data_IF_218992857297
#
_entry.id   IF_218992857297
#
_cell.length_a   1.000
_cell.length_b   1.000
_cell.length_c   1.000
_cell.angle_alpha   90.00
_cell.angle_beta   90.00
_cell.angle_gamma   90.00
#
_symmetry.space_group_name_H-M   'P 1'
#
loop_
_entity.id
_entity.type
_entity.pdbx_description
1 polymer ?
#
# COMPACT_ATOMS: atom_id res chain seq x y z
N UNK A 1 -10.44 -16.15 29.41
CA UNK A 1 -8.77 -14.97 29.79
C UNK A 1 -9.02 -14.46 28.56
N UNK A 2 -9.00 -13.00 27.57
CA UNK A 2 -9.23 -12.61 26.47
C UNK A 2 -8.06 -12.50 25.61
N UNK A 3 -6.32 -13.03 25.82
CA UNK A 3 -5.75 -13.07 24.89
C UNK A 3 -6.04 -14.95 24.23
N UNK A 4 -6.46 -15.79 25.14
CA UNK A 4 -6.63 -17.06 24.86
C UNK A 4 -8.01 -17.42 23.53
N UNK A 5 -8.88 -16.78 24.02
CA UNK A 5 -10.14 -16.14 23.37
C UNK A 5 -9.82 -15.16 21.95
N UNK A 6 -8.75 -14.39 21.65
CA UNK A 6 -8.52 -13.68 20.57
C UNK A 6 -7.84 -13.93 19.39
N UNK A 7 -7.14 -15.72 20.14
CA UNK A 7 -6.14 -16.41 19.53
C UNK A 7 -7.14 -17.41 18.65
N UNK A 8 -8.15 -17.78 19.63
CA UNK A 8 -8.93 -18.91 19.42
C UNK A 8 -10.08 -18.11 18.18
N UNK A 9 -10.48 -16.70 18.04
CA UNK A 9 -10.70 -16.05 17.05
C UNK A 9 -9.79 -16.19 15.81
N UNK A 10 -8.55 -15.62 16.18
CA UNK A 10 -7.91 -15.95 14.48
C UNK A 10 -7.37 -16.98 14.24
N UNK A 11 -7.74 -18.00 14.66
CA UNK A 11 -7.88 -19.48 14.37
C UNK A 11 -8.82 -19.85 13.65
N UNK A 12 -9.99 -19.68 14.30
CA UNK A 12 -11.40 -20.00 13.22
C UNK A 12 -11.48 -18.94 12.49
N UNK A 13 -10.91 -17.51 12.21
CA UNK A 13 -11.24 -16.81 10.82
C UNK A 13 -9.65 -17.17 9.62
N UNK A 14 -8.99 -17.51 10.09
CA UNK A 14 -7.89 -17.75 9.63
C UNK A 14 -8.21 -19.79 8.51
N UNK A 15 -9.20 -20.19 9.55
CA UNK A 15 -9.44 -21.41 8.78
C UNK A 15 -10.90 -21.67 7.79
N UNK A 16 -11.65 -20.35 8.25
CA UNK A 16 -13.01 -20.51 7.63
C UNK A 16 -12.53 -19.52 6.17
N UNK A 17 -11.62 -18.72 6.12
CA UNK A 17 -11.41 -17.87 5.11
C UNK A 17 -9.92 -17.72 4.80
N UNK A 18 -8.99 -18.50 4.34
CA UNK A 18 -7.37 -18.22 4.07
C UNK A 18 -7.15 -16.75 4.06
N UNK A 19 -8.01 -15.91 3.05
CA UNK A 19 -7.90 -14.80 2.51
C UNK A 19 -8.84 -13.83 2.89
N UNK A 20 -8.71 -13.62 4.41
CA UNK A 20 -9.57 -12.80 4.91
C UNK A 20 -8.28 -12.45 6.09
N UNK A 21 -7.34 -12.98 6.19
CA UNK A 21 -6.05 -12.42 7.05
C UNK A 21 -4.91 -12.12 6.35
N UNK A 22 -4.01 -10.78 6.21
CA UNK A 22 -3.21 -10.63 6.16
C UNK A 22 -1.95 -11.47 6.15
N UNK A 23 -0.91 -11.97 5.53
CA UNK A 23 0.15 -12.56 6.33
C UNK A 23 1.15 -11.96 6.77
N UNK A 24 1.92 -12.48 7.88
CA UNK A 24 2.75 -11.86 8.68
C UNK A 24 3.56 -10.92 7.17
N UNK A 25 3.79 -9.48 8.10
CA UNK A 25 4.07 -8.17 7.17
C UNK A 25 3.30 -7.70 6.26
N UNK A 26 2.06 -7.70 5.74
CA UNK A 26 1.17 -7.49 5.18
C UNK A 26 -0.09 -6.95 5.92
N UNK A 27 -0.18 -5.99 5.81
CA UNK A 27 -1.89 -5.48 5.90
C UNK A 27 -3.10 -5.00 4.84
N UNK A 28 -4.18 -5.49 4.85
CA UNK A 28 -5.63 -5.03 4.31
C UNK A 28 -5.86 -3.50 4.18
N UNK A 29 -5.70 -2.89 2.84
CA UNK A 29 -5.54 -1.43 2.67
C UNK A 29 -6.63 -1.09 1.89
N UNK A 30 -7.58 0.14 1.63
CA UNK A 30 -8.33 -0.11 0.67
C UNK A 30 -7.37 0.86 -0.87
N UNK A 31 -7.12 1.19 -1.36
CA UNK A 31 -6.62 1.57 -2.50
C UNK A 31 -7.14 1.85 -3.83
N UNK A 32 -7.16 3.24 -3.84
CA UNK A 32 -8.48 3.53 -4.68
C UNK A 32 -8.41 3.48 -6.51
N UNK A 33 -6.81 3.38 -6.40
CA UNK A 33 -6.54 3.59 -7.58
C UNK A 33 -5.08 2.81 -7.85
N UNK A 34 -5.12 1.74 -9.06
CA UNK A 34 -3.69 0.61 -9.31
C UNK A 34 -2.98 1.46 -10.47
N UNK A 35 -1.78 1.52 -10.60
CA UNK A 35 -0.87 1.64 -11.63
C UNK A 35 -0.55 0.34 -12.14
N UNK A 36 -1.12 0.18 -13.64
CA UNK A 36 -1.31 -1.28 -14.54
C UNK A 36 -0.25 -1.16 -15.34
N UNK A 37 1.14 -2.34 -14.91
CA UNK A 37 2.10 -2.27 -15.49
C UNK A 37 2.31 -3.60 -16.09
N UNK A 38 2.69 -3.14 -17.63
CA UNK A 38 3.11 -4.49 -18.51
C UNK A 38 3.93 -5.29 -17.75
N UNK A 39 4.57 -6.54 -18.77
CA UNK A 39 5.04 -7.49 -18.24
C UNK A 39 6.85 -6.79 -18.36
N UNK A 40 7.39 -6.13 -19.27
CA UNK A 40 8.41 -5.14 -19.41
C UNK A 40 8.34 -3.88 -18.29
N UNK A 41 7.45 -3.96 -17.55
CA UNK A 41 7.42 -2.46 -16.73
C UNK A 41 6.44 -1.43 -17.40
N UNK A 42 6.36 -1.20 -18.94
CA UNK A 42 5.66 0.07 -19.56
C UNK A 42 4.14 0.16 -18.72
N UNK A 43 4.27 1.38 -19.02
CA UNK A 43 3.18 1.84 -18.34
C UNK A 43 1.66 1.64 -19.35
N UNK A 44 0.55 0.52 -18.65
CA UNK A 44 -0.53 0.31 -19.51
C UNK A 44 -1.76 1.03 -19.35
N UNK A 45 -2.31 1.03 -17.74
CA UNK A 45 -3.35 1.94 -17.68
C UNK A 45 -2.94 2.25 -15.99
N UNK A 46 -4.29 3.45 -15.66
CA UNK A 46 -4.56 3.87 -14.12
C UNK A 46 -5.75 3.57 -13.83
N UNK A 47 -6.23 2.07 -12.91
CA UNK A 47 -7.20 1.67 -12.92
C UNK A 47 -8.33 2.38 -11.02
N UNK A 48 -9.44 2.70 -11.78
CA UNK A 48 -10.10 2.82 -10.44
C UNK A 48 -10.97 2.17 -10.04
N UNK A 49 -10.41 1.79 -8.86
CA UNK A 49 -10.84 0.69 -7.70
C UNK A 49 -12.20 0.91 -7.16
N UNK A 50 -12.49 2.62 -6.74
CA UNK A 50 -13.41 2.88 -5.92
C UNK A 50 -15.20 2.57 -6.27
N UNK A 51 -15.46 2.01 -5.24
CA UNK A 51 -16.67 1.21 -5.34
C UNK A 51 -17.94 2.31 -4.77
N UNK A 52 -19.00 1.99 -4.89
CA UNK A 52 -20.51 2.67 -4.61
C UNK A 52 -20.36 4.47 -4.72
N UNK A 53 -21.20 4.88 -4.01
CA UNK A 53 -21.81 6.17 -4.45
C UNK A 53 -21.74 7.76 -4.00
N UNK A 54 -21.39 8.59 -4.63
CA UNK A 54 -21.13 9.91 -3.79
C UNK A 54 -19.97 9.98 -3.02
N UNK A 55 -20.27 10.39 -2.02
CA UNK A 55 -18.69 10.96 -0.83
C UNK A 55 -18.56 9.43 0.06
N UNK A 56 -18.94 8.42 -0.25
CA UNK A 56 -18.95 7.00 0.25
C UNK A 56 -18.05 5.85 -0.47
N UNK A 57 -17.61 6.53 -2.00
CA UNK A 57 -16.69 5.83 -2.46
C UNK A 57 -15.21 5.18 -2.18
N UNK A 58 -15.43 3.87 -1.69
CA UNK A 58 -14.52 2.89 -1.26
C UNK A 58 -13.73 2.42 -2.54
N UNK A 59 -12.24 2.75 -2.03
CA UNK A 59 -11.16 1.97 -2.45
C UNK A 59 -11.48 0.33 -2.32
N UNK A 60 -11.34 -1.03 -3.90
CA UNK A 60 -10.80 -1.45 -3.20
C UNK A 60 -10.07 -2.78 -2.00
N UNK A 61 -10.14 -3.24 -1.21
CA UNK A 61 -9.13 -3.89 -0.15
C UNK A 61 -8.22 -4.56 -0.65
N UNK A 62 -7.13 -4.43 -0.61
CA UNK A 62 -6.04 -5.42 -1.15
C UNK A 62 -5.05 -5.65 -0.09
N UNK A 63 -4.52 -6.68 -0.29
CA UNK A 63 -3.20 -7.01 1.17
C UNK A 63 -1.61 -6.57 0.64
N UNK A 64 -1.00 -5.41 0.98
CA UNK A 64 -0.25 -4.93 0.67
C UNK A 64 0.72 -4.89 1.97
N UNK A 65 2.35 -5.17 1.36
CA UNK A 65 3.28 -4.51 2.72
C UNK A 65 2.84 -3.87 3.63
N UNK A 66 3.38 -3.52 4.91
CA UNK A 66 2.65 -3.40 6.11
C UNK A 66 3.16 -2.09 6.03
N UNK A 67 2.45 -0.90 6.22
CA UNK A 67 2.91 0.81 6.42
C UNK A 67 3.91 0.79 7.29
N UNK A 68 4.53 1.53 7.09
CA UNK A 68 5.88 2.07 7.86
C UNK A 68 5.32 3.67 8.69
N UNK A 69 5.63 3.92 9.41
CA UNK A 69 5.30 4.52 10.38
C UNK A 69 6.26 5.87 10.33
N UNK A 70 5.45 6.84 9.91
CA UNK A 70 6.00 8.34 9.48
C UNK A 70 5.24 9.41 10.48
N UNK A 71 6.07 9.70 11.15
CA UNK A 71 6.09 11.32 12.14
C UNK A 71 6.47 12.47 11.49
N UNK A 72 8.05 12.58 11.13
CA UNK A 72 8.68 13.66 10.66
C UNK A 72 9.27 13.24 9.24
N UNK A 73 9.81 11.76 9.65
CA UNK A 73 11.02 11.09 8.78
C UNK A 73 9.70 11.01 7.02
N UNK A 74 10.69 11.43 6.31
CA UNK A 74 10.12 11.01 4.71
C UNK A 74 10.80 9.13 4.59
N UNK A 75 9.90 8.26 5.07
CA UNK A 75 9.99 7.17 4.55
C UNK A 75 8.57 6.39 3.61
N UNK A 76 8.85 5.84 2.67
CA UNK A 76 8.40 5.36 1.44
C UNK A 76 7.76 4.03 2.27
N UNK A 77 6.03 3.79 1.43
CA UNK A 77 5.30 2.25 1.78
C UNK A 77 5.81 1.64 -0.01
N UNK A 78 6.38 0.16 0.96
CA UNK A 78 6.96 -0.58 -0.51
C UNK A 78 5.52 -0.97 -1.43
N UNK A 79 5.79 -0.53 -2.77
CA UNK A 79 4.74 -0.89 -3.55
C UNK A 79 3.66 0.10 -3.66
N UNK A 80 3.20 0.73 -2.85
CA UNK A 80 1.72 1.46 -2.29
C UNK A 80 2.00 2.95 -1.93
N UNK A 81 1.79 4.01 -2.51
CA UNK A 81 1.74 5.19 -1.59
C UNK A 81 0.83 6.17 -2.09
N UNK A 82 0.36 7.53 -1.63
CA UNK A 82 0.26 8.68 -1.92
C UNK A 82 0.58 9.11 -3.13
N UNK A 83 0.41 9.71 -4.13
CA UNK A 83 1.11 11.07 -4.95
C UNK A 83 1.90 11.66 -5.29
N UNK A 84 2.60 11.70 -3.94
CA UNK A 84 3.86 12.76 -3.91
C UNK A 84 5.12 11.47 -3.84
N UNK A 85 4.47 10.71 -3.35
CA UNK A 85 5.61 9.55 -3.10
C UNK A 85 5.74 8.87 -4.34
N UNK A 86 4.41 8.68 -4.95
CA UNK A 86 4.57 7.04 -6.26
C UNK A 86 5.16 8.41 -7.90
N UNK A 87 4.66 9.48 -7.45
CA UNK A 87 4.88 10.46 -8.66
C UNK A 87 5.54 11.95 -8.64
N UNK A 88 6.46 11.93 -7.12
CA UNK A 88 6.89 13.51 -6.84
C UNK A 88 6.02 14.29 -6.59
N UNK A 89 4.75 14.13 -7.02
CA UNK A 89 3.54 15.00 -7.18
C UNK A 89 3.78 16.07 -5.74
N UNK A 90 3.96 17.27 -5.98
CA UNK A 90 3.91 18.48 -4.92
C UNK A 90 2.48 19.22 -5.11
N UNK A 91 2.25 18.75 -4.16
CA UNK A 91 0.45 19.01 -3.68
C UNK A 91 0.46 20.47 -3.05
N UNK A 92 1.48 20.86 -2.56
CA UNK A 92 1.49 21.76 -0.87
C UNK A 92 2.69 23.07 -1.66
N UNK A 93 3.40 22.77 -2.92
CA UNK A 93 4.41 24.10 -3.36
C UNK A 93 5.57 23.96 -2.61
N UNK A 94 5.93 22.50 -1.99
CA UNK A 94 7.40 22.01 -1.86
C UNK A 94 8.11 21.16 -2.74
N UNK A 95 8.80 21.57 -3.67
CA UNK A 95 9.31 20.55 -4.37
C UNK A 95 10.67 19.91 -3.90
N UNK A 96 11.05 20.35 -3.09
CA UNK A 96 11.99 19.51 -2.61
C UNK A 96 11.68 18.41 -1.77
N UNK A 97 11.12 18.79 -1.03
CA UNK A 97 10.38 17.62 -0.37
C UNK A 97 9.65 16.44 -1.38
N UNK A 98 8.70 16.76 -2.17
CA UNK A 98 7.98 16.02 -3.32
C UNK A 98 9.08 15.36 -4.10
N UNK A 99 10.42 16.09 -4.24
CA UNK A 99 11.70 15.01 -4.92
C UNK A 99 12.28 14.33 -3.88
N UNK A 100 12.31 14.65 -2.24
CA UNK A 100 12.85 13.68 -1.27
C UNK A 100 12.13 12.48 -1.14
N UNK A 101 10.27 12.43 -1.32
CA UNK A 101 9.48 11.55 -1.30
C UNK A 101 9.50 10.75 -2.31
N UNK A 102 9.36 10.77 -3.56
CA UNK A 102 9.71 10.09 -4.88
C UNK A 102 11.17 9.55 -4.67
N UNK A 103 12.14 9.82 -4.28
CA UNK A 103 13.68 9.14 -4.13
C UNK A 103 13.48 8.23 -3.10
N UNK A 104 12.70 8.54 -1.84
CA UNK A 104 12.67 7.42 -0.73
C UNK A 104 12.17 6.40 -1.78
N UNK A 105 10.61 6.29 -2.03
CA UNK A 105 9.73 5.61 -2.60
C UNK A 105 10.66 4.96 -4.09
N UNK A 106 11.30 5.22 -4.73
CA UNK A 106 12.30 4.48 -5.86
C UNK A 106 13.04 4.09 -5.19
N UNK A 107 14.02 3.96 -4.19
CA UNK A 107 15.06 3.52 -3.57
C UNK A 107 14.18 1.96 -3.04
N UNK A 108 13.02 2.47 -2.18
CA UNK A 108 12.41 1.07 -1.28
C UNK A 108 11.82 -0.04 -2.83
N UNK A 109 11.64 0.59 -4.06
CA UNK A 109 11.20 -0.43 -4.85
C UNK A 109 12.09 -1.42 -5.40
N UNK A 110 13.67 -0.30 -5.62
CA UNK A 110 15.02 -1.15 -5.91
C UNK A 110 15.79 -1.57 -5.52
N UNK A 111 15.27 -1.83 -4.00
CA UNK A 111 15.76 -2.77 -2.82
C UNK A 111 15.21 -4.00 -3.04
N UNK A 112 13.95 -4.45 -3.97
CA UNK A 112 13.81 -5.66 -4.22
C UNK A 112 14.23 -5.99 -5.67
N UNK A 113 15.10 -5.38 -6.19
CA UNK A 113 16.08 -6.60 -6.99
C UNK A 113 17.69 -6.69 -6.85
N UNK A 114 17.53 -5.76 -5.94
CA UNK A 114 19.11 -6.55 -5.15
C UNK A 114 18.94 -7.58 -4.55
N UNK A 115 18.13 -8.62 -4.34
CA UNK A 115 17.79 -9.87 -3.28
C UNK A 115 17.73 -10.86 -4.32
N UNK A 116 18.22 -10.44 -5.38
CA UNK A 116 18.59 -12.02 -6.13
C UNK A 116 20.04 -12.20 -6.27
#
# INVERSE_FOLDING_TARGET
>A
MILQALADYYQRKAAADPSSIAPPGFEKKDIPFLIVLGRDGEFVDLEDTREGEGKKKKGRSFAVPQSVERTVAVKANLLWDNPGYVFGWDARGNPDRALEQFTTFLNAVESLSETT
#
